data_IF_063146899030
#
_entry.id   IF_063146899030
#
_cell.length_a   1.000
_cell.length_b   1.000
_cell.length_c   1.000
_cell.angle_alpha   90.00
_cell.angle_beta   90.00
_cell.angle_gamma   90.00
#
_symmetry.space_group_name_H-M   'P 1'
#
loop_
_entity.id
_entity.type
_entity.pdbx_description
1 polymer ?
#
# COMPACT_ATOMS: atom_id res chain seq x y z
N UNK A 1 3.89 6.91 0.71
CA UNK A 1 3.75 6.27 1.86
C UNK A 1 2.73 6.44 2.77
N UNK A 2 1.97 5.67 3.33
CA UNK A 2 1.73 6.14 4.34
C UNK A 2 2.17 6.28 5.84
N UNK A 3 2.13 7.29 6.19
CA UNK A 3 2.56 7.53 7.87
C UNK A 3 1.89 6.61 8.75
N UNK A 4 2.80 6.44 9.65
CA UNK A 4 1.97 6.06 10.99
C UNK A 4 1.13 6.43 11.00
N UNK A 5 -0.43 5.13 11.74
CA UNK A 5 -1.03 5.81 11.51
C UNK A 5 -2.30 4.83 12.62
N UNK A 6 -3.68 5.37 13.32
CA UNK A 6 -4.57 4.25 14.14
C UNK A 6 -5.28 3.56 12.89
N UNK A 7 -4.88 1.75 13.00
CA UNK A 7 -5.16 0.76 12.43
C UNK A 7 -4.32 0.27 11.23
N UNK A 8 -3.19 0.92 11.28
CA UNK A 8 -2.42 0.28 9.99
C UNK A 8 -1.26 -0.80 10.99
N UNK A 9 -1.02 -1.70 10.92
CA UNK A 9 -0.31 -2.53 11.49
C UNK A 9 1.29 -2.55 11.01
N UNK A 10 1.90 -3.86 9.95
CA UNK A 10 2.66 -3.24 9.44
C UNK A 10 2.43 -3.17 8.08
N UNK A 11 3.41 -2.08 7.54
CA UNK A 11 4.01 -1.21 6.02
C UNK A 11 5.26 -1.68 5.59
N UNK A 12 5.28 -2.39 4.12
CA UNK A 12 6.42 -3.13 3.68
C UNK A 12 6.57 -1.91 2.02
N UNK A 13 8.05 -1.53 2.04
CA UNK A 13 7.92 -1.46 0.52
C UNK A 13 8.94 -1.96 -0.10
N UNK A 14 8.36 -2.19 -1.28
CA UNK A 14 9.33 -3.35 -2.31
C UNK A 14 9.92 -2.61 -3.59
N UNK A 15 10.58 -3.27 -3.73
CA UNK A 15 10.91 -2.82 -4.74
C UNK A 15 11.47 -4.04 -5.95
N UNK A 16 11.20 -3.86 -7.48
CA UNK A 16 11.75 -4.76 -8.40
C UNK A 16 13.06 -4.89 -8.64
N UNK A 17 13.55 -6.07 -8.72
CA UNK A 17 14.63 -6.39 -8.49
C UNK A 17 15.85 -6.14 -9.72
N UNK A 18 14.56 -6.21 -10.98
CA UNK A 18 15.47 -6.39 -12.36
C UNK A 18 16.30 -4.69 -12.18
N UNK A 19 17.27 -5.05 -13.43
CA UNK A 19 18.31 -3.66 -13.81
C UNK A 19 17.38 -2.99 -14.07
N UNK A 20 17.13 -1.89 -13.21
CA UNK A 20 16.34 -0.38 -14.19
C UNK A 20 15.09 -0.77 -13.62
N UNK A 21 14.44 -1.31 -12.74
CA UNK A 21 13.36 -1.85 -12.27
C UNK A 21 12.51 -0.43 -11.73
N UNK A 22 11.63 0.18 -12.34
CA UNK A 22 10.67 1.53 -12.05
C UNK A 22 9.03 0.95 -11.50
N UNK A 23 9.62 -0.22 -11.06
CA UNK A 23 7.86 -1.10 -9.88
C UNK A 23 8.18 -1.21 -8.64
N UNK A 24 7.50 -0.67 -8.37
CA UNK A 24 7.36 -0.62 -6.56
C UNK A 24 5.94 -1.27 -5.84
N UNK A 25 6.30 -2.01 -4.59
CA UNK A 25 4.77 -2.66 -4.49
C UNK A 25 4.91 -2.11 -2.46
N UNK A 26 3.71 -0.95 -2.40
CA UNK A 26 3.63 -1.27 -1.05
C UNK A 26 2.50 -2.17 -0.48
N UNK A 27 2.95 -3.08 0.26
CA UNK A 27 2.04 -3.90 0.88
C UNK A 27 1.96 -3.37 2.09
N UNK A 28 0.88 -2.87 2.61
CA UNK A 28 0.22 -2.24 3.95
C UNK A 28 -0.89 -3.57 4.62
N UNK A 29 -0.83 -3.58 5.90
CA UNK A 29 -1.87 -4.67 6.33
C UNK A 29 -3.28 -3.40 7.38
N UNK A 30 -4.00 -3.34 6.88
CA UNK A 30 -4.94 -2.46 7.73
C UNK A 30 -6.01 -3.35 8.82
N UNK A 31 -6.06 -2.76 9.76
CA UNK A 31 -7.12 -3.49 11.00
C UNK A 31 -8.68 -3.71 10.00
N UNK A 32 -9.13 -2.09 9.36
CA UNK A 32 -10.42 -3.02 8.61
C UNK A 32 -10.19 -1.50 7.54
N UNK A 33 -11.01 -1.55 6.36
CA UNK A 33 -11.45 -0.80 4.87
C UNK A 33 -11.35 0.44 5.91
N UNK A 34 -12.35 0.40 6.55
CA UNK A 34 -12.59 1.83 7.29
C UNK A 34 -11.45 2.58 7.74
N UNK A 35 -10.46 2.09 7.98
CA UNK A 35 -9.14 2.65 8.50
C UNK A 35 -8.50 3.38 7.37
N UNK A 36 -8.30 2.27 6.30
CA UNK A 36 -7.57 2.35 5.18
C UNK A 36 -8.48 3.83 4.43
N UNK A 37 -9.61 3.77 4.65
CA UNK A 37 -10.55 4.73 3.61
C UNK A 37 -10.05 6.26 4.67
N UNK A 38 -10.23 6.06 6.51
CA UNK A 38 -9.80 7.69 6.54
C UNK A 38 -8.41 7.86 6.29
N UNK A 39 -7.12 6.89 6.32
CA UNK A 39 -5.56 7.34 5.62
C UNK A 39 -5.43 7.86 4.29
N UNK A 40 -6.36 7.36 3.52
CA UNK A 40 -6.38 7.67 2.23
C UNK A 40 -7.30 8.87 1.74
N UNK A 41 -7.73 9.00 2.82
CA UNK A 41 -8.24 10.25 2.63
C UNK A 41 -8.00 12.05 3.27
N UNK A 42 -6.97 11.31 3.74
CA UNK A 42 -5.93 12.37 4.77
C UNK A 42 -5.76 13.59 4.03
N UNK A 43 -6.01 14.73 3.79
CA UNK A 43 -4.96 16.33 3.44
C UNK A 43 -3.33 15.86 2.99
N UNK A 44 -3.47 15.43 4.16
CA UNK A 44 -1.43 15.56 4.18
C UNK A 44 -0.78 14.44 3.48
N UNK A 45 -1.77 13.48 3.41
CA UNK A 45 -1.12 12.08 2.73
C UNK A 45 -1.62 12.49 1.14
N UNK A 46 -2.82 12.91 1.13
CA UNK A 46 -3.34 13.16 -0.73
C UNK A 46 -1.91 14.50 -1.04
N UNK A 47 -1.63 15.18 -0.02
CA UNK A 47 -0.55 16.44 -0.66
C UNK A 47 0.84 15.68 -1.27
N UNK A 48 1.12 14.57 -0.17
CA UNK A 48 2.22 13.77 -0.70
C UNK A 48 2.56 13.21 -1.97
N UNK A 49 0.80 12.50 -2.76
CA UNK A 49 0.87 12.17 -3.59
C UNK A 49 0.99 13.08 -5.03
N UNK A 50 0.93 14.49 -4.88
CA UNK A 50 1.36 15.40 -5.68
C UNK A 50 2.76 15.23 -5.89
N UNK A 51 3.76 14.97 -5.19
CA UNK A 51 5.00 14.72 -5.44
C UNK A 51 5.98 13.51 -6.44
N UNK A 52 4.83 12.65 -6.95
CA UNK A 52 4.67 11.57 -7.67
C UNK A 52 5.45 12.38 -9.02
N UNK A 53 6.42 11.92 -9.91
CA UNK A 53 6.45 12.47 -10.97
C UNK A 53 4.80 11.94 -11.98
N UNK A 54 4.89 13.26 -13.24
CA UNK A 54 3.26 12.78 -13.90
C UNK A 54 3.05 11.09 -14.80
N UNK A 55 4.53 10.94 -15.09
CA UNK A 55 4.56 9.65 -15.57
C UNK A 55 4.52 8.48 -14.63
N UNK A 56 4.42 8.32 -13.07
CA UNK A 56 4.27 7.69 -12.28
C UNK A 56 2.74 6.97 -12.58
N UNK A 57 2.55 6.09 -12.58
CA UNK A 57 1.10 5.40 -12.52
C UNK A 57 0.90 4.10 -11.04
N UNK A 58 0.15 5.06 -10.30
CA UNK A 58 -0.34 4.40 -8.50
C UNK A 58 -1.42 4.22 -8.97
N UNK A 59 -1.73 2.82 -8.52
CA UNK A 59 -3.44 2.18 -8.06
C UNK A 59 -3.12 1.12 -6.71
N UNK A 60 -3.86 1.65 -6.05
CA UNK A 60 -3.98 1.23 -4.51
C UNK A 60 -5.38 0.10 -4.29
N UNK A 61 -5.11 -1.20 -4.46
CA UNK A 61 -6.06 -1.97 -5.03
C UNK A 61 -5.91 -2.70 -3.39
N UNK A 62 -7.43 -2.84 -2.97
CA UNK A 62 -7.67 -3.85 -1.80
C UNK A 62 -7.55 -5.22 -1.93
N UNK A 63 -7.10 -5.66 -0.52
CA UNK A 63 -7.06 -7.32 -1.52
C UNK A 63 -7.39 -7.87 0.33
N UNK A 64 -8.15 -9.12 0.46
CA UNK A 64 -8.51 -9.83 1.05
C UNK A 64 -7.37 -10.82 1.29
N UNK A 65 -6.40 -11.54 2.15
CA UNK A 65 -5.88 -12.98 2.08
C UNK A 65 -7.01 -14.17 2.06
N UNK A 66 -7.04 -15.00 0.98
CA UNK A 66 -7.18 -16.26 0.39
C UNK A 66 -6.51 -17.48 1.46
N UNK A 67 -7.26 -18.29 1.88
CA UNK A 67 -5.96 -19.63 2.34
C UNK A 67 -6.39 -20.47 1.02
N UNK A 68 -5.10 -20.88 0.85
CA UNK A 68 -4.59 -21.83 -0.13
C UNK A 68 -4.37 -23.03 0.42
N UNK A 69 -4.51 -24.24 0.67
CA UNK A 69 -4.18 -25.47 1.07
C UNK A 69 -2.99 -25.86 0.73
N UNK A 70 -2.05 -26.32 1.86
CA UNK A 70 -0.96 -26.40 1.87
C UNK A 70 0.22 -25.36 1.09
N UNK A 71 -0.04 -24.47 1.12
CA UNK A 71 0.55 -22.89 0.38
C UNK A 71 0.58 -21.43 1.71
N UNK A 72 -0.80 -21.36 1.78
CA UNK A 72 -0.74 -20.22 2.88
C UNK A 72 -2.36 -20.24 4.01
N UNK A 73 -1.83 -19.51 5.08
CA UNK A 73 -3.04 -19.59 5.94
C UNK A 73 -3.54 -18.11 6.07
N UNK A 74 -4.90 -18.04 6.43
CA UNK A 74 -5.23 -16.63 6.60
C UNK A 74 -4.48 -15.69 7.36
#
# INVERSE_FOLDING_TARGET
MFPTGPGLIPTQLHRGIGGGSCVFLNYAVWESTAHFKRAFHNPEFRSQLRHYPPSALASPPLFRKLAVPGVCVE
#
